data_IF_904458801296
#
_entry.id   IF_904458801296
#
_cell.length_a   1.000
_cell.length_b   1.000
_cell.length_c   1.000
_cell.angle_alpha   90.00
_cell.angle_beta   90.00
_cell.angle_gamma   90.00
#
_symmetry.space_group_name_H-M   'P 1'
#
loop_
_entity.id
_entity.type
_entity.pdbx_description
1 polymer ?
#
# COMPACT_ATOMS: atom_id res chain seq x y z
N UNK A 1 10.57 17.33 -2.58
CA UNK A 1 10.53 16.31 -3.58
C UNK A 1 10.39 15.27 -3.05
N UNK A 2 9.01 14.61 -3.52
CA UNK A 2 8.42 13.45 -3.44
C UNK A 2 9.42 12.71 -3.65
N UNK A 3 8.80 11.48 -3.05
CA UNK A 3 9.33 10.00 -3.24
C UNK A 3 8.00 9.33 -4.09
N UNK A 4 8.25 8.53 -5.19
CA UNK A 4 7.05 7.55 -5.72
C UNK A 4 7.69 6.34 -5.27
N UNK A 5 7.08 5.42 -4.84
CA UNK A 5 6.92 4.18 -4.29
C UNK A 5 6.56 2.92 -4.91
N UNK A 6 7.12 1.84 -5.55
CA UNK A 6 6.49 0.73 -5.19
C UNK A 6 6.54 -0.02 -3.88
N UNK A 7 5.57 -0.13 -3.26
CA UNK A 7 5.49 -1.16 -1.66
C UNK A 7 4.66 -2.21 -1.95
N UNK A 8 5.19 -3.04 -1.28
CA UNK A 8 5.32 -4.87 -1.59
C UNK A 8 4.98 -5.07 -0.26
N UNK A 9 3.64 -5.45 0.25
CA UNK A 9 2.98 -5.61 1.73
C UNK A 9 1.87 -7.18 1.87
N UNK A 10 1.81 -7.49 2.99
CA UNK A 10 1.19 -8.71 3.12
C UNK A 10 -0.57 -7.89 3.57
N UNK A 11 -1.25 -8.36 3.06
CA UNK A 11 -2.28 -7.58 3.20
C UNK A 11 -3.38 -8.67 3.68
N UNK A 12 -4.36 -8.67 5.01
CA UNK A 12 -5.28 -9.61 5.84
C UNK A 12 -6.16 -9.70 4.65
N UNK A 13 -6.61 -11.22 4.17
CA UNK A 13 -8.10 -11.31 3.63
C UNK A 13 -9.04 -11.63 4.66
N UNK A 14 -10.20 -11.06 4.41
CA UNK A 14 -11.57 -10.95 4.75
C UNK A 14 -11.85 -12.49 4.15
N UNK A 15 -13.02 -12.88 4.13
CA UNK A 15 -13.81 -13.84 3.70
C UNK A 15 -14.56 -13.23 2.43
N UNK A 16 -13.95 -13.49 0.83
CA UNK A 16 -14.96 -13.12 -0.02
C UNK A 16 -16.17 -13.98 -0.09
N UNK A 17 -16.06 -15.05 0.37
CA UNK A 17 -16.98 -15.78 0.13
C UNK A 17 -18.44 -15.58 1.89
N UNK A 18 -19.36 -15.44 1.79
CA UNK A 18 -20.20 -15.74 2.48
C UNK A 18 -20.75 -17.22 3.14
N UNK A 19 -20.74 -17.57 3.96
CA UNK A 19 -21.30 -19.06 3.95
C UNK A 19 -20.83 -19.82 5.14
N UNK A 20 -21.27 -20.91 5.12
CA UNK A 20 -20.67 -22.39 5.82
C UNK A 20 -19.67 -22.72 5.43
N UNK A 21 -18.48 -22.82 5.72
CA UNK A 21 -17.02 -23.70 5.15
C UNK A 21 -16.95 -24.89 6.37
N UNK A 22 -16.21 -25.69 5.85
CA UNK A 22 -15.46 -26.69 6.52
C UNK A 22 -13.67 -25.73 7.07
N UNK A 23 -13.61 -26.55 8.13
CA UNK A 23 -12.39 -26.16 8.62
C UNK A 23 -11.11 -26.12 7.70
N UNK A 24 -11.36 -27.05 7.75
CA UNK A 24 -9.86 -27.55 6.35
C UNK A 24 -9.70 -26.25 5.15
N UNK A 25 -10.74 -25.82 4.58
CA UNK A 25 -11.03 -24.76 3.66
C UNK A 25 -10.58 -23.22 4.05
N UNK A 26 -11.33 -23.11 5.65
CA UNK A 26 -10.85 -22.33 6.59
C UNK A 26 -9.25 -22.52 6.74
N UNK A 27 -8.73 -23.06 7.17
CA UNK A 27 -7.55 -23.23 7.30
C UNK A 27 -6.52 -23.25 6.50
N UNK A 28 -6.93 -23.17 5.03
CA UNK A 28 -5.88 -23.47 3.79
C UNK A 28 -5.72 -21.74 3.54
N UNK A 29 -6.63 -20.76 3.96
CA UNK A 29 -6.75 -19.23 3.70
C UNK A 29 -5.33 -18.75 3.82
N UNK A 30 -4.96 -17.90 2.65
CA UNK A 30 -3.90 -17.34 2.99
C UNK A 30 -3.59 -15.88 2.93
N UNK A 31 -2.21 -15.88 3.49
CA UNK A 31 -2.46 -13.63 3.63
C UNK A 31 -2.17 -13.64 1.93
N UNK A 32 -2.51 -12.35 1.75
CA UNK A 32 -2.82 -11.70 0.09
C UNK A 32 -1.63 -11.20 0.20
N UNK A 33 -0.44 -11.02 -1.01
CA UNK A 33 0.30 -9.89 -1.23
C UNK A 33 0.12 -9.06 -1.89
N UNK A 34 0.03 -7.62 -2.01
CA UNK A 34 -0.68 -6.34 -2.12
C UNK A 34 1.02 -5.90 -2.29
N UNK A 35 0.12 -5.06 -3.81
CA UNK A 35 1.15 -3.72 -4.62
C UNK A 35 0.48 -2.57 -4.51
N UNK A 36 1.40 -1.87 -3.89
CA UNK A 36 1.10 -0.20 -3.59
C UNK A 36 1.63 0.89 -4.30
N UNK A 37 1.36 1.36 -5.04
CA UNK A 37 2.27 2.70 -5.82
C UNK A 37 1.57 3.82 -5.90
N UNK A 38 2.79 4.77 -5.01
CA UNK A 38 2.32 6.36 -5.22
C UNK A 38 3.38 6.91 -4.63
N UNK A 39 3.18 8.29 -4.04
CA UNK A 39 4.09 9.50 -2.95
C UNK A 39 4.02 8.76 -1.96
N UNK A 40 5.25 8.77 -1.00
CA UNK A 40 5.90 8.54 -0.07
C UNK A 40 5.01 9.71 0.93
N UNK A 41 3.91 9.50 1.70
CA UNK A 41 3.85 10.68 2.61
C UNK A 41 4.40 10.75 4.09
N UNK A 42 4.16 9.39 4.32
CA UNK A 42 4.75 9.03 5.96
C UNK A 42 5.68 7.78 5.63
N UNK A 43 6.53 7.72 6.49
CA UNK A 43 7.31 6.01 6.27
C UNK A 43 8.22 6.55 7.42
N UNK A 44 7.50 6.13 8.74
CA UNK A 44 8.07 5.97 10.25
C UNK A 44 8.02 4.46 10.73
N UNK A 45 8.38 4.47 12.29
CA UNK A 45 8.53 3.00 12.74
C UNK A 45 6.87 2.43 12.82
N UNK A 46 6.03 3.14 12.46
CA UNK A 46 4.66 2.61 12.79
C UNK A 46 4.31 2.00 11.26
N UNK A 47 4.32 2.98 10.17
CA UNK A 47 3.30 2.88 9.17
C UNK A 47 3.97 3.31 8.39
N UNK A 48 3.47 3.23 6.89
CA UNK A 48 3.46 4.06 5.31
C UNK A 48 2.43 4.19 5.05
N UNK A 49 2.26 5.83 4.68
CA UNK A 49 1.26 6.20 3.75
C UNK A 49 1.65 6.08 2.88
N UNK A 50 0.87 5.52 1.37
CA UNK A 50 1.10 5.93 0.17
C UNK A 50 -0.33 6.42 -0.16
N UNK A 51 -0.28 7.68 -1.32
CA UNK A 51 -0.98 8.18 -2.16
C UNK A 51 -0.79 8.26 -3.57
N UNK A 52 -1.94 7.58 -4.39
CA UNK A 52 -1.51 8.22 -6.02
C UNK A 52 -1.92 8.82 -6.46
N UNK A 53 -3.02 10.24 -5.65
CA UNK A 53 -3.22 11.29 -6.30
C UNK A 53 -3.26 12.61 -5.32
N UNK A 54 -2.45 12.98 -5.83
CA UNK A 54 -1.89 14.59 -5.58
C UNK A 54 -2.08 15.82 -6.19
N UNK A 55 -2.97 17.54 -5.47
CA UNK A 55 -3.18 18.34 -6.21
C UNK A 55 -1.93 18.89 -5.80
N UNK A 56 -1.39 19.61 -6.86
CA UNK A 56 -0.44 20.53 -6.45
C UNK A 56 -0.40 22.01 -7.39
N UNK A 57 -0.31 22.98 -6.37
CA UNK A 57 -0.46 24.50 -6.88
C UNK A 57 1.07 25.21 -6.34
N UNK A 58 1.33 25.87 -7.34
CA UNK A 58 2.67 26.32 -7.52
C UNK A 58 4.27 25.61 -7.04
N UNK A 59 3.66 24.61 -7.37
CA UNK A 59 4.99 23.30 -6.30
C UNK A 59 4.52 22.82 -5.41
N UNK A 60 3.52 23.39 -4.40
CA UNK A 60 3.21 22.97 -3.37
C UNK A 60 2.29 21.72 -3.12
N UNK A 61 2.07 20.36 -2.84
CA UNK A 61 1.31 19.74 -2.63
C UNK A 61 0.58 19.88 -1.48
N UNK A 62 -1.05 20.05 -2.33
CA UNK A 62 -2.22 20.73 -1.23
C UNK A 62 -3.27 20.12 -0.79
N UNK A 63 -3.35 19.36 -1.54
CA UNK A 63 -4.51 18.19 -1.20
C UNK A 63 -3.89 17.01 -1.61
N UNK A 64 -4.36 15.54 -1.45
CA UNK A 64 -4.44 14.08 -1.95
C UNK A 64 -5.50 13.30 -1.34
N UNK A 65 -5.79 12.33 -2.47
CA UNK A 65 -6.71 11.32 -2.15
C UNK A 65 -5.81 9.74 -2.55
N UNK A 66 -7.23 8.88 -2.07
CA UNK A 66 -7.15 7.50 -1.63
C UNK A 66 -5.81 6.82 -1.45
N UNK A 67 -5.52 7.77 -0.24
CA UNK A 67 -4.15 7.31 0.72
C UNK A 67 -4.67 5.96 1.12
N UNK A 68 -3.55 4.96 1.20
CA UNK A 68 -3.74 3.65 2.06
C UNK A 68 -2.77 4.13 3.10
N UNK A 69 -2.97 3.64 4.36
CA UNK A 69 -2.49 3.71 6.02
C UNK A 69 -1.56 2.34 5.92
N UNK A 70 -0.57 2.24 5.62
CA UNK A 70 0.26 0.34 5.76
C UNK A 70 0.84 0.33 6.93
N UNK A 71 0.87 -0.64 7.92
CA UNK A 71 1.87 -1.11 9.16
C UNK A 71 2.42 -1.62 8.71
N UNK A 72 3.64 -0.82 9.16
CA UNK A 72 5.16 -0.77 8.69
C UNK A 72 5.71 -2.33 8.82
N UNK A 73 5.09 -3.37 9.66
CA UNK A 73 5.98 -4.73 10.41
C UNK A 73 4.90 -5.35 8.99
N UNK A 74 4.05 -4.97 7.90
CA UNK A 74 3.29 -5.61 7.26
C UNK A 74 4.51 -5.26 5.95
N UNK A 75 4.92 -4.55 5.82
CA UNK A 75 5.57 -3.96 4.36
C UNK A 75 6.68 -5.31 4.10
N UNK A 76 6.90 -5.97 2.89
CA UNK A 76 7.97 -6.38 2.73
C UNK A 76 8.78 -5.79 2.05
N UNK A 77 8.95 -4.88 1.14
CA UNK A 77 9.35 -4.12 0.49
C UNK A 77 9.16 -3.27 0.34
N UNK A 78 10.21 -2.12 0.14
CA UNK A 78 9.87 -0.77 -0.49
C UNK A 78 10.72 -0.27 -1.30
N UNK A 79 10.38 -0.16 -2.83
CA UNK A 79 11.80 0.60 -3.85
C UNK A 79 11.23 1.73 -4.39
N UNK A 80 11.84 2.82 -4.70
CA UNK A 80 12.03 3.85 -5.17
C UNK A 80 12.16 4.28 -6.53
N UNK A 81 10.89 4.57 -7.27
CA UNK A 81 10.85 4.41 -8.62
C UNK A 81 11.34 5.83 -9.32
N UNK A 82 12.13 5.27 -10.18
CA UNK A 82 12.86 6.83 -10.76
C UNK A 82 12.26 7.06 -12.26
N UNK A 83 11.76 8.15 -12.23
CA UNK A 83 11.20 8.79 -13.92
C UNK A 83 12.30 8.02 -14.86
N UNK A 84 11.87 7.76 -16.01
CA UNK A 84 13.06 7.04 -17.09
C UNK A 84 13.19 7.56 -18.35
N UNK A 85 14.20 8.50 -18.19
CA UNK A 85 14.27 9.52 -20.05
C UNK A 85 14.89 8.47 -20.77
N UNK A 86 14.30 8.18 -21.75
CA UNK A 86 14.66 7.82 -22.80
C UNK A 86 14.00 8.31 -24.25
#
# INVERSE_FOLDING_TARGET
>A
MVRICKVVWKDAQGGANVGWRSLDELTESKVATAVSIGVILVDDDEKIIVCPHLLVEDDVIDQGDAEIVIPKQWVMSIVELEEKHG
#
